data_IF_365691278059
#
_entry.id   IF_365691278059
#
_cell.length_a   1.000
_cell.length_b   1.000
_cell.length_c   1.000
_cell.angle_alpha   90.00
_cell.angle_beta   90.00
_cell.angle_gamma   90.00
#
_symmetry.space_group_name_H-M   'P 1'
#
loop_
_entity.id
_entity.type
_entity.pdbx_description
1 polymer ?
#
# COMPACT_ATOMS: atom_id res chain seq x y z
N UNK A 1 33.04 -4.64 -17.27
CA UNK A 1 32.24 -5.64 -18.14
C UNK A 1 31.07 -5.35 -18.41
N UNK A 2 30.59 -5.30 -20.11
CA UNK A 2 28.95 -4.57 -20.09
C UNK A 2 28.17 -6.01 -19.62
N UNK A 3 27.50 -6.42 -18.94
CA UNK A 3 26.41 -7.03 -19.01
C UNK A 3 25.49 -6.82 -19.76
N UNK A 4 24.72 -7.33 -20.51
CA UNK A 4 23.97 -7.36 -21.67
C UNK A 4 22.71 -7.94 -21.83
N UNK A 5 23.23 -9.30 -20.90
CA UNK A 5 21.53 -9.99 -20.65
C UNK A 5 21.34 -10.48 -19.52
N UNK A 6 19.82 -10.86 -18.99
CA UNK A 6 19.72 -10.78 -17.77
C UNK A 6 20.31 -12.58 -17.06
N UNK A 7 20.79 -13.34 -17.99
CA UNK A 7 21.41 -14.27 -17.88
C UNK A 7 22.80 -14.51 -17.46
N UNK A 8 23.47 -13.25 -18.37
CA UNK A 8 24.66 -12.74 -17.96
C UNK A 8 24.81 -12.32 -16.29
N UNK A 9 23.91 -11.37 -16.02
CA UNK A 9 23.60 -10.71 -15.21
C UNK A 9 23.96 -11.78 -13.83
N UNK A 10 23.23 -12.35 -14.05
CA UNK A 10 22.55 -13.51 -12.97
C UNK A 10 23.86 -14.87 -12.39
N UNK A 11 24.85 -14.48 -13.24
CA UNK A 11 25.88 -15.24 -12.97
C UNK A 11 26.68 -14.94 -11.54
N UNK A 12 27.07 -16.13 -11.26
CA UNK A 12 27.78 -15.62 -9.71
C UNK A 12 28.78 -14.68 -9.32
N UNK A 13 29.66 -14.67 -11.16
CA UNK A 13 30.76 -13.93 -11.34
C UNK A 13 30.66 -12.78 -11.11
N UNK A 14 29.10 -12.34 -11.61
CA UNK A 14 28.60 -11.17 -11.82
C UNK A 14 27.71 -10.32 -10.28
N UNK A 15 28.09 -11.09 -9.65
CA UNK A 15 27.05 -10.55 -8.60
C UNK A 15 27.98 -9.19 -7.59
N UNK A 16 29.15 -9.20 -7.16
CA UNK A 16 29.79 -8.31 -6.84
C UNK A 16 29.34 -6.87 -7.82
N UNK A 17 29.08 -6.81 -8.96
CA UNK A 17 28.85 -5.23 -10.47
C UNK A 17 27.23 -5.53 -10.13
N UNK A 18 26.42 -6.29 -9.86
CA UNK A 18 24.83 -6.23 -9.51
C UNK A 18 24.89 -5.60 -8.46
N UNK A 19 25.61 -5.88 -6.88
CA UNK A 19 25.57 -5.29 -6.11
C UNK A 19 25.70 -3.82 -5.70
N UNK A 20 26.94 -3.75 -6.53
CA UNK A 20 27.73 -2.26 -6.98
C UNK A 20 26.40 -1.28 -7.41
N UNK A 21 26.13 -2.17 -8.47
CA UNK A 21 24.70 -1.24 -9.60
C UNK A 21 23.70 -1.20 -8.45
N UNK A 22 23.56 -1.50 -7.39
CA UNK A 22 21.90 -1.57 -6.56
C UNK A 22 22.63 -0.48 -6.20
N UNK A 23 23.95 -0.46 -5.06
CA UNK A 23 24.20 0.56 -4.00
C UNK A 23 24.32 1.85 -4.94
N UNK A 24 24.71 2.24 -6.27
CA UNK A 24 24.76 3.56 -7.27
C UNK A 24 23.46 3.75 -6.94
N UNK A 25 21.97 3.29 -7.62
CA UNK A 25 21.05 3.45 -7.86
C UNK A 25 20.14 3.72 -6.40
N UNK A 26 20.51 3.01 -5.53
CA UNK A 26 19.84 3.34 -3.79
C UNK A 26 20.52 4.25 -3.05
N UNK A 27 21.56 5.02 -3.65
CA UNK A 27 22.48 5.75 -3.05
C UNK A 27 22.77 5.24 -1.42
N UNK A 28 23.59 4.27 -1.59
CA UNK A 28 24.44 3.84 -0.45
C UNK A 28 25.40 4.75 0.02
N UNK A 29 25.42 4.99 1.37
CA UNK A 29 26.51 6.08 1.90
C UNK A 29 27.63 4.54 2.47
N UNK A 30 28.62 4.77 2.39
CA UNK A 30 29.71 3.65 2.85
C UNK A 30 30.29 4.60 4.22
N UNK A 31 29.98 5.46 4.57
CA UNK A 31 30.58 6.21 5.87
C UNK A 31 29.04 5.74 7.14
N UNK A 32 28.33 5.83 6.59
CA UNK A 32 27.03 5.11 7.55
C UNK A 32 26.87 4.22 7.15
N UNK A 33 27.29 3.87 6.41
CA UNK A 33 26.38 1.79 5.89
C UNK A 33 24.81 1.92 5.80
N UNK A 34 24.39 2.72 4.75
CA UNK A 34 22.87 2.98 4.96
C UNK A 34 22.45 3.27 3.33
N UNK A 35 21.64 2.75 2.92
CA UNK A 35 21.00 3.43 1.55
C UNK A 35 20.55 4.44 2.07
N UNK A 36 20.24 5.17 1.34
CA UNK A 36 19.28 6.93 1.30
C UNK A 36 17.97 6.29 0.46
N UNK A 37 18.29 5.46 -0.80
CA UNK A 37 17.00 5.25 -1.00
C UNK A 37 16.57 3.11 -1.00
N UNK A 38 16.35 3.44 0.81
CA UNK A 38 16.20 1.71 1.00
C UNK A 38 15.32 1.14 0.90
N UNK A 39 13.97 1.74 0.20
CA UNK A 39 12.83 1.15 -0.39
C UNK A 39 12.90 0.66 -1.77
N UNK A 40 14.09 1.16 -2.65
CA UNK A 40 14.45 1.23 -3.95
C UNK A 40 15.03 -0.24 -3.73
N UNK A 41 16.33 -0.22 -2.71
CA UNK A 41 17.64 -1.01 -2.97
C UNK A 41 16.53 -2.72 -2.78
N UNK A 42 15.49 -2.66 -1.44
CA UNK A 42 14.84 -3.62 -1.35
C UNK A 42 13.93 -4.65 -2.30
N UNK A 43 13.65 -3.16 -3.53
CA UNK A 43 12.39 -3.73 -4.87
C UNK A 43 13.47 -4.43 -5.43
N UNK A 44 14.60 -4.13 -5.43
CA UNK A 44 15.77 -4.18 -6.57
C UNK A 44 16.15 -5.43 -6.34
N UNK A 45 16.58 -6.06 -5.04
CA UNK A 45 16.42 -7.67 -4.88
C UNK A 45 15.45 -8.14 -4.94
N UNK A 46 14.41 -7.56 -4.55
CA UNK A 46 13.40 -9.03 -4.37
C UNK A 46 12.96 -9.19 -5.55
N UNK A 47 13.34 -8.40 -6.72
CA UNK A 47 13.22 -8.54 -8.18
C UNK A 47 14.31 -9.66 -9.08
N UNK A 48 15.29 -8.93 -8.32
CA UNK A 48 16.58 -9.85 -9.02
C UNK A 48 16.97 -11.49 -8.10
N UNK A 49 15.89 -11.51 -7.02
CA UNK A 49 15.68 -12.89 -6.59
C UNK A 49 14.33 -13.63 -7.45
N UNK A 50 13.49 -13.18 -7.47
CA UNK A 50 12.44 -13.69 -8.46
C UNK A 50 13.27 -13.56 -9.68
N UNK A 51 14.38 -13.15 -10.65
CA UNK A 51 14.88 -13.34 -11.70
C UNK A 51 15.21 -14.52 -11.65
N UNK A 52 16.23 -14.45 -10.54
CA UNK A 52 17.03 -15.95 -10.41
C UNK A 52 16.27 -17.35 -10.11
N UNK A 53 15.15 -17.30 -9.53
CA UNK A 53 13.78 -18.17 -9.04
C UNK A 53 13.45 -18.64 -11.08
N UNK A 54 12.93 -17.68 -11.43
CA UNK A 54 12.87 -17.78 -13.14
C UNK A 54 13.94 -18.19 -13.92
N UNK A 55 14.96 -17.81 -14.21
CA UNK A 55 15.76 -18.37 -14.79
C UNK A 55 16.57 -20.13 -14.24
N UNK A 56 16.36 -20.21 -12.57
CA UNK A 56 16.18 -21.89 -12.38
C UNK A 56 15.09 -23.29 -12.90
N UNK A 57 13.46 -22.44 -12.96
CA UNK A 57 12.89 -22.62 -13.28
C UNK A 57 13.21 -23.16 -14.52
N UNK A 58 13.30 -22.42 -15.65
CA UNK A 58 13.46 -22.30 -16.92
C UNK A 58 14.52 -23.35 -17.26
N UNK A 59 15.75 -23.41 -16.69
CA UNK A 59 17.01 -24.36 -16.21
C UNK A 59 16.45 -25.85 -16.10
N UNK A 60 15.46 -26.32 -15.12
CA UNK A 60 15.12 -27.51 -14.76
C UNK A 60 14.13 -27.71 -15.76
N UNK A 61 13.08 -26.98 -16.37
CA UNK A 61 12.12 -27.24 -17.80
C UNK A 61 13.52 -28.13 -18.95
N UNK A 62 14.65 -26.99 -18.96
CA UNK A 62 15.50 -27.84 -20.21
C UNK A 62 16.21 -28.75 -20.19
N UNK A 63 16.69 -29.24 -19.21
CA UNK A 63 17.64 -30.30 -18.31
C UNK A 63 18.92 -29.78 -18.51
N UNK A 64 19.45 -28.36 -18.16
CA UNK A 64 20.42 -27.21 -17.86
C UNK A 64 21.15 -27.42 -16.72
N UNK A 65 21.84 -28.80 -15.86
CA UNK A 65 22.35 -28.52 -15.21
C UNK A 65 23.42 -27.82 -14.71
N UNK A 66 23.49 -27.14 -15.54
CA UNK A 66 24.97 -26.06 -15.18
C UNK A 66 23.72 -24.82 -15.52
N UNK A 67 22.94 -24.50 -16.29
CA UNK A 67 22.59 -23.18 -15.76
C UNK A 67 21.64 -23.18 -14.09
N UNK A 68 21.31 -24.34 -13.53
CA UNK A 68 20.29 -24.82 -12.20
C UNK A 68 21.34 -24.34 -11.40
N UNK A 69 23.12 -25.07 -11.60
CA UNK A 69 23.95 -24.78 -10.27
C UNK A 69 24.32 -23.22 -10.29
N UNK A 70 24.69 -22.64 -11.43
CA UNK A 70 24.63 -21.27 -11.28
C UNK A 70 23.74 -20.90 -10.48
N UNK A 71 22.50 -20.41 -10.95
CA UNK A 71 21.35 -19.75 -10.46
C UNK A 71 21.39 -20.21 -8.64
N UNK A 72 21.56 -21.47 -8.72
CA UNK A 72 21.82 -21.61 -7.03
C UNK A 72 22.46 -21.31 -6.20
N UNK A 73 23.81 -20.77 -6.46
CA UNK A 73 25.18 -20.45 -6.75
C UNK A 73 24.99 -18.70 -6.30
N UNK A 74 24.12 -18.45 -7.18
CA UNK A 74 23.67 -16.99 -7.19
C UNK A 74 22.75 -16.52 -5.97
N UNK A 75 21.45 -17.99 -6.04
CA UNK A 75 20.83 -17.31 -4.63
C UNK A 75 21.45 -17.39 -3.47
N UNK A 76 22.69 -18.38 -3.34
CA UNK A 76 23.29 -18.82 -1.85
C UNK A 76 24.33 -17.86 -1.84
N UNK A 77 24.65 -16.86 -2.80
CA UNK A 77 25.59 -15.53 -2.78
C UNK A 77 24.05 -14.34 -2.05
N UNK A 78 23.00 -14.66 -2.64
CA UNK A 78 22.14 -13.70 -2.39
C UNK A 78 21.58 -13.24 -1.04
N UNK A 79 21.25 -15.01 -0.49
CA UNK A 79 21.11 -15.33 0.96
C UNK A 79 21.86 -15.42 2.18
N UNK A 80 23.22 -15.00 2.00
CA UNK A 80 24.66 -15.24 2.57
C UNK A 80 24.44 -13.16 2.73
N UNK A 81 24.57 -12.70 2.04
CA UNK A 81 25.05 -10.84 1.62
C UNK A 81 24.27 -10.30 1.48
N UNK A 82 23.08 -10.53 1.20
CA UNK A 82 22.01 -9.47 1.09
C UNK A 82 21.11 -8.99 2.13
N UNK A 83 21.28 -9.94 3.00
CA UNK A 83 20.22 -9.74 4.30
C UNK A 83 21.34 -8.60 5.16
N UNK A 84 22.51 -8.78 5.34
CA UNK A 84 23.51 -8.10 6.02
C UNK A 84 23.49 -6.75 5.32
N UNK A 85 23.68 -6.75 3.88
CA UNK A 85 23.83 -5.56 3.50
C UNK A 85 22.33 -4.63 3.67
N UNK A 86 21.41 -4.68 3.59
CA UNK A 86 20.01 -4.19 3.33
C UNK A 86 19.63 -3.93 5.02
N UNK A 87 20.27 -4.59 6.30
CA UNK A 87 19.61 -4.48 7.87
C UNK A 87 18.61 -5.25 8.08
N UNK A 88 18.56 -5.75 8.79
CA UNK A 88 17.44 -6.66 9.05
C UNK A 88 16.57 -6.01 9.91
N UNK A 89 16.42 -5.01 10.51
CA UNK A 89 15.87 -3.41 10.94
C UNK A 89 14.41 -3.04 9.96
N UNK A 90 14.53 -3.40 8.68
CA UNK A 90 13.53 -2.63 7.92
C UNK A 90 11.98 -2.43 8.69
N UNK A 91 11.19 -3.62 9.34
CA UNK A 91 9.94 -3.39 9.81
C UNK A 91 9.64 -2.58 10.38
N UNK A 92 10.69 -2.41 11.53
CA UNK A 92 10.47 -1.19 12.83
C UNK A 92 10.87 0.35 12.21
N UNK A 93 11.71 0.29 11.56
CA UNK A 93 12.33 1.52 11.15
C UNK A 93 11.46 2.34 9.92
N UNK A 94 10.47 2.08 9.53
CA UNK A 94 10.23 2.71 8.48
C UNK A 94 8.22 2.86 9.02
N UNK A 95 7.92 1.95 9.80
CA UNK A 95 6.93 2.06 10.13
C UNK A 95 7.60 3.28 11.63
N UNK A 96 8.34 2.99 12.40
CA UNK A 96 8.87 4.62 13.13
C UNK A 96 8.70 5.75 12.40
N UNK A 97 9.23 6.04 11.00
CA UNK A 97 9.10 7.02 10.61
C UNK A 97 7.84 7.56 9.97
N UNK A 98 7.16 6.32 9.49
CA UNK A 98 5.51 7.07 9.12
C UNK A 98 4.43 6.97 10.56
N UNK A 99 4.90 5.82 11.41
CA UNK A 99 4.21 6.87 12.91
C UNK A 99 4.40 7.69 13.68
N UNK A 100 5.54 8.56 13.77
CA UNK A 100 5.93 9.86 14.61
C UNK A 100 5.82 10.88 13.61
N UNK A 101 5.15 10.73 12.50
CA UNK A 101 5.24 12.05 11.37
C UNK A 101 3.49 12.25 11.89
N UNK A 102 3.97 13.78 11.98
CA UNK A 102 2.39 14.03 12.45
C UNK A 102 1.77 13.80 12.01
N UNK A 103 0.43 13.14 12.55
CA UNK A 103 -1.14 12.82 11.83
C UNK A 103 -1.47 14.47 11.67
N UNK A 104 -0.93 15.41 10.64
CA UNK A 104 -1.99 16.77 10.57
C UNK A 104 -3.41 16.33 9.92
N UNK A 105 -4.08 16.75 10.50
CA UNK A 105 -5.63 16.86 10.24
C UNK A 105 -5.81 17.72 8.67
N UNK A 106 -6.06 17.64 7.74
CA UNK A 106 -6.38 18.17 6.85
C UNK A 106 -7.22 19.60 7.19
N UNK A 107 -6.63 20.80 6.25
CA UNK A 107 -7.15 22.11 6.50
C UNK A 107 -8.44 22.20 6.70
N UNK A 108 -9.52 23.26 7.14
CA UNK A 108 -10.62 23.40 6.50
C UNK A 108 -11.27 23.66 5.34
N UNK A 109 -9.97 24.74 5.14
CA UNK A 109 -10.25 25.55 3.72
C UNK A 109 -9.38 23.71 2.48
N UNK A 110 -8.86 23.25 2.45
CA UNK A 110 -8.73 22.16 1.78
C UNK A 110 -9.94 21.01 1.77
N UNK A 111 -10.41 20.84 2.62
CA UNK A 111 -12.01 20.09 2.76
C UNK A 111 -12.85 20.72 1.93
N UNK A 112 -12.89 22.23 2.11
CA UNK A 112 -14.23 22.86 1.44
C UNK A 112 -13.59 22.91 0.07
N UNK A 113 -12.41 23.01 -0.49
CA UNK A 113 -12.27 22.73 -2.16
C UNK A 113 -12.50 21.28 -2.42
N UNK A 114 -11.97 20.13 -1.61
CA UNK A 114 -12.73 19.24 -1.87
C UNK A 114 -13.79 18.89 -2.04
N UNK A 115 -15.10 19.38 -1.06
CA UNK A 115 -16.57 19.47 -1.68
C UNK A 115 -16.98 20.12 -2.51
N UNK A 116 -16.25 21.46 -3.13
CA UNK A 116 -16.91 22.33 -4.23
C UNK A 116 -16.62 21.74 -5.42
N UNK A 117 -15.51 20.71 -5.86
CA UNK A 117 -15.10 19.83 -6.39
C UNK A 117 -15.94 19.18 -6.84
N UNK A 118 -16.22 18.00 -5.79
CA UNK A 118 -17.21 16.76 -5.48
C UNK A 118 -18.42 17.39 -5.87
N UNK A 119 -19.41 18.64 -5.67
CA UNK A 119 -20.30 18.62 -6.20
C UNK A 119 -20.50 19.76 -7.60
N UNK A 120 -18.99 19.74 -8.26
CA UNK A 120 -19.06 20.06 -9.47
C UNK A 120 -19.02 19.11 -10.70
N UNK A 121 -18.38 18.24 -10.06
CA UNK A 121 -18.53 16.39 -10.78
C UNK A 121 -19.37 15.54 -11.02
N UNK A 122 -20.12 16.15 -9.78
CA UNK A 122 -21.57 15.58 -9.47
C UNK A 122 -23.00 15.75 -10.94
N UNK A 123 -22.69 17.19 -10.88
CA UNK A 123 -23.20 17.98 -12.22
C UNK A 123 -22.83 17.82 -12.90
N UNK A 124 -22.15 16.89 -13.38
CA UNK A 124 -21.76 15.95 -15.24
C UNK A 124 -22.37 14.99 -15.04
N UNK A 125 -23.19 15.07 -16.25
CA UNK A 125 -24.14 14.08 -16.87
C UNK A 125 -23.71 12.61 -17.28
N UNK A 126 -22.11 12.35 -16.62
CA UNK A 126 -21.57 10.52 -16.88
C UNK A 126 -21.74 9.70 -15.26
N UNK A 127 -22.27 8.50 -16.00
CA UNK A 127 -22.60 7.34 -15.01
C UNK A 127 -21.07 6.99 -13.78
N UNK A 128 -19.73 7.29 -14.78
CA UNK A 128 -19.07 6.77 -13.93
C UNK A 128 -18.18 7.65 -13.16
N UNK A 129 -18.46 9.14 -13.37
CA UNK A 129 -17.73 9.48 -12.65
C UNK A 129 -18.97 9.91 -11.03
N UNK A 130 -20.39 9.58 -11.22
CA UNK A 130 -21.09 9.70 -10.30
C UNK A 130 -20.66 8.45 -9.35
N UNK A 131 -20.00 7.56 -9.33
CA UNK A 131 -20.19 6.24 -8.16
C UNK A 131 -18.72 6.51 -7.19
N UNK A 132 -17.78 7.06 -8.19
CA UNK A 132 -16.29 7.80 -7.79
C UNK A 132 -16.68 8.89 -6.93
N UNK A 133 -17.40 9.61 -6.94
CA UNK A 133 -17.75 10.71 -6.63
C UNK A 133 -18.69 11.32 -5.19
N UNK A 134 -19.53 9.83 -5.11
CA UNK A 134 -20.62 9.58 -4.00
C UNK A 134 -19.40 8.48 -3.03
N UNK A 135 -18.73 8.11 -3.53
CA UNK A 135 -17.76 7.23 -2.81
C UNK A 135 -16.74 8.06 -2.12
N UNK A 136 -16.18 9.15 -2.78
CA UNK A 136 -15.28 10.06 -1.75
C UNK A 136 -15.78 10.75 -1.11
N UNK A 137 -17.21 11.42 -1.19
CA UNK A 137 -18.24 12.26 -0.41
C UNK A 137 -18.43 11.54 0.55
N UNK A 138 -18.84 10.60 0.20
CA UNK A 138 -19.39 9.31 1.91
C UNK A 138 -17.91 8.85 2.54
N UNK A 139 -17.01 8.76 2.07
CA UNK A 139 -15.51 8.76 2.53
C UNK A 139 -14.91 10.05 3.62
N UNK A 140 -15.32 11.05 2.90
CA UNK A 140 -14.69 12.20 3.20
C UNK A 140 -15.79 12.65 4.79
N UNK A 141 -17.14 12.14 4.82
CA UNK A 141 -17.97 13.24 5.59
C UNK A 141 -17.68 11.88 6.79
N UNK A 142 -17.57 11.03 6.50
CA UNK A 142 -17.49 9.86 7.93
C UNK A 142 -15.68 9.26 7.90
N UNK A 143 -14.97 10.35 7.33
CA UNK A 143 -13.14 10.49 7.46
C UNK A 143 -12.81 8.73 8.15
N UNK A 144 -13.12 8.07 7.00
CA UNK A 144 -13.24 6.44 7.01
C UNK A 144 -12.63 6.22 5.59
N UNK A 145 -12.03 5.05 5.81
CA UNK A 145 -11.65 4.71 4.50
C UNK A 145 -11.98 4.11 3.80
N UNK A 146 -11.95 4.31 1.86
CA UNK A 146 -13.44 4.30 1.36
C UNK A 146 -13.92 2.55 1.37
N UNK A 147 -12.90 1.77 1.50
CA UNK A 147 -13.10 0.49 2.20
C UNK A 147 -14.33 -0.05 2.84
N UNK A 148 -14.71 0.36 3.50
CA UNK A 148 -15.85 0.25 4.30
C UNK A 148 -17.19 0.58 3.34
N UNK A 149 -17.18 2.08 3.12
CA UNK A 149 -18.38 2.52 2.12
C UNK A 149 -18.36 1.98 1.04
N UNK A 150 -17.13 1.39 0.60
CA UNK A 150 -17.53 0.17 -1.46
C UNK A 150 -18.32 -0.79 -0.78
N UNK A 151 -18.32 -1.25 0.62
CA UNK A 151 -18.86 -3.10 0.61
C UNK A 151 -20.50 -3.05 1.43
N UNK A 152 -20.89 -1.61 1.16
CA UNK A 152 -21.97 -1.43 1.60
C UNK A 152 -23.07 -2.26 0.43
N UNK A 153 -23.64 -3.31 0.90
CA UNK A 153 -24.83 -3.69 -0.32
C UNK A 153 -25.64 -3.42 -0.11
N UNK A 154 -26.96 -3.41 -1.21
CA UNK A 154 -27.85 -2.56 -1.43
C UNK A 154 -29.10 -3.15 -0.59
N UNK A 155 -28.82 -4.21 0.08
CA UNK A 155 -29.90 -4.89 1.34
C UNK A 155 -29.63 -4.16 2.68
N UNK A 156 -27.92 -4.10 2.62
CA UNK A 156 -28.44 -3.49 4.33
C UNK A 156 -28.44 -2.29 4.34
N UNK A 157 -28.26 -1.27 2.97
CA UNK A 157 -28.53 0.14 2.63
C UNK A 157 -30.19 0.42 2.77
N UNK A 158 -30.46 -0.76 2.56
CA UNK A 158 -32.11 -0.40 2.65
C UNK A 158 -32.81 -0.68 3.99
N UNK A 159 -32.37 -1.37 4.26
CA UNK A 159 -32.69 -1.89 5.87
C UNK A 159 -31.94 -0.99 6.50
N UNK A 160 -30.97 -0.19 6.95
CA UNK A 160 -30.81 0.89 8.03
C UNK A 160 -31.16 1.99 7.70
N UNK A 161 -31.92 2.27 5.94
CA UNK A 161 -32.88 3.69 5.76
C UNK A 161 -34.51 3.11 6.52
N UNK A 162 -34.37 2.21 6.80
CA UNK A 162 -35.74 1.56 7.69
C UNK A 162 -35.83 1.69 9.40
N UNK A 163 -34.47 1.34 9.63
CA UNK A 163 -34.13 1.41 10.88
C UNK A 163 -33.66 2.38 11.51
N UNK A 164 -34.55 2.81 11.71
CA UNK A 164 -34.30 4.56 12.83
C UNK A 164 -34.29 3.70 13.91
N UNK A 165 -33.12 3.31 14.04
CA UNK A 165 -32.97 2.66 15.74
C UNK A 165 -32.14 3.17 16.67
N UNK A 166 -31.85 4.31 16.96
CA UNK A 166 -31.50 4.82 18.26
C UNK A 166 -32.52 3.91 18.89
N UNK A 167 -31.50 3.29 19.97
CA UNK A 167 -32.83 2.95 21.50
C UNK A 167 -33.18 4.56 21.80
N UNK A 168 -34.51 4.57 22.28
CA UNK A 168 -34.94 5.84 23.31
C UNK A 168 -33.88 6.34 24.03
N UNK A 169 -33.41 4.82 25.14
CA UNK A 169 -32.62 5.26 25.74
C UNK A 169 -31.17 6.11 25.27
N UNK A 170 -30.60 5.92 24.19
CA UNK A 170 -29.24 6.02 23.29
C UNK A 170 -29.82 7.90 23.27
N UNK A 171 -30.73 8.05 22.77
CA UNK A 171 -31.31 9.25 22.29
C UNK A 171 -31.76 10.25 23.52
N UNK A 172 -31.85 9.75 24.32
CA UNK A 172 -32.03 10.89 26.11
C UNK A 172 -30.82 10.96 26.65
N UNK A 173 -30.39 10.31 26.31
CA UNK A 173 -28.58 10.89 26.52
C UNK A 173 -27.54 11.61 25.64
N UNK A 174 -28.16 11.88 24.49
CA UNK A 174 -27.63 13.03 23.69
C UNK A 174 -27.71 14.70 24.08
N UNK A 175 -26.54 15.20 23.83
CA UNK A 175 -27.17 16.90 23.69
C UNK A 175 -27.94 17.12 22.74
N UNK A 176 -28.27 18.08 23.28
CA UNK A 176 -29.39 18.93 22.16
C UNK A 176 -28.65 19.10 20.59
N UNK A 177 -27.35 19.41 20.65
CA UNK A 177 -26.81 19.55 19.37
C UNK A 177 -26.89 18.13 18.86
N UNK A 178 -26.59 17.10 19.77
CA UNK A 178 -26.71 15.30 18.61
C UNK A 178 -28.15 15.23 18.31
N UNK A 179 -28.94 15.71 18.95
CA UNK A 179 -30.06 15.27 18.91
C UNK A 179 -30.71 15.98 17.72
N UNK A 180 -30.38 16.87 16.95
CA UNK A 180 -30.53 17.58 15.96
C UNK A 180 -29.55 17.15 14.91
N UNK A 181 -28.60 16.52 15.09
CA UNK A 181 -27.79 16.26 14.38
C UNK A 181 -28.38 14.48 13.34
N UNK A 182 -28.78 13.92 14.63
CA UNK A 182 -29.58 12.67 14.58
C UNK A 182 -30.64 12.94 13.93
N UNK A 183 -31.60 13.62 13.62
CA UNK A 183 -32.63 14.09 13.04
C UNK A 183 -32.52 14.67 11.15
N UNK A 184 -30.97 14.93 11.01
CA UNK A 184 -30.51 14.74 9.81
C UNK A 184 -29.65 14.07 9.34
N UNK A 185 -29.44 12.97 10.04
CA UNK A 185 -28.12 12.35 8.91
C UNK A 185 -28.85 10.26 9.80
N UNK A 186 -28.93 9.84 8.83
CA UNK A 186 -29.06 7.90 9.18
C UNK A 186 -27.87 7.59 9.36
N UNK A 187 -28.11 7.19 10.61
CA UNK A 187 -26.62 5.88 10.85
C UNK A 187 -27.24 4.50 10.48
N UNK A 188 -26.12 4.03 10.07
CA UNK A 188 -25.92 2.77 8.76
C UNK A 188 -25.30 2.33 9.97
N UNK A 189 -25.28 0.79 10.09
CA UNK A 189 -24.56 -0.15 11.00
C UNK A 189 -23.82 -1.51 9.68
N UNK A 190 -22.71 -1.20 9.40
CA UNK A 190 -22.13 -2.39 7.98
C UNK A 190 -21.36 -3.39 9.47
N UNK A 191 -20.53 -4.50 8.83
CA UNK A 191 -19.87 -5.03 9.85
C UNK A 191 -18.72 -5.07 9.36
N UNK A 192 -18.05 -4.72 10.39
CA UNK A 192 -16.69 -4.66 10.57
C UNK A 192 -15.69 -5.75 10.26
N UNK A 193 -14.41 -5.56 9.78
CA UNK A 193 -13.59 -6.41 9.76
C UNK A 193 -12.49 -6.85 11.24
N UNK A 194 -13.51 -7.84 11.69
CA UNK A 194 -12.38 -8.84 12.97
C UNK A 194 -11.48 -8.96 12.38
N UNK A 195 -10.15 -8.82 12.65
CA UNK A 195 -8.79 -9.51 12.66
C UNK A 195 -8.78 -10.42 13.45
#
# INVERSE_FOLDING_TARGET
MKVSTLTQALHPENFDIIIQSVRELAEFDEEQHHFKRRSLALRLGRSLKKCAFVLKAEAIKKEDDDLVMQADRFDSLFSGDWFDYVGANEGQSIHKERFNKPKLLPACADIEKIHLLLDTEMRSNYYSPYTKVTLCSVSLFNRKRGGEAHRLKIDDFEKGMVSGTNSQETYDDLSELEKKLVSHFSRMEIRGNFW
#
